data_IF_195558828831
#
_entry.id   IF_195558828831
#
_cell.length_a   1.000
_cell.length_b   1.000
_cell.length_c   1.000
_cell.angle_alpha   90.00
_cell.angle_beta   90.00
_cell.angle_gamma   90.00
#
_symmetry.space_group_name_H-M   'P 1'
#
loop_
_entity.id
_entity.type
_entity.pdbx_description
1 polymer ?
#
# COMPACT_ATOMS: atom_id res chain seq x y z
N UNK A 1 -28.32 -3.24 -15.63
CA UNK A 1 -27.66 -2.55 -16.75
C UNK A 1 -27.02 -3.25 -17.15
N UNK A 2 -26.20 -5.01 -17.86
CA UNK A 2 -25.34 -5.19 -17.77
C UNK A 2 -24.67 -4.33 -18.95
N UNK A 3 -23.60 -3.26 -17.88
CA UNK A 3 -22.47 -2.70 -19.46
C UNK A 3 -21.82 -3.54 -20.33
N UNK A 4 -21.67 -4.83 -20.81
CA UNK A 4 -21.37 -5.51 -21.49
C UNK A 4 -19.68 -5.71 -20.92
N UNK A 5 -19.74 -5.62 -20.07
CA UNK A 5 -18.36 -5.72 -19.35
C UNK A 5 -18.26 -6.99 -18.53
N UNK A 6 -16.77 -7.96 -19.05
CA UNK A 6 -16.48 -9.19 -17.98
C UNK A 6 -15.00 -8.97 -17.65
N UNK A 7 -14.77 -9.51 -16.38
CA UNK A 7 -13.42 -9.16 -15.52
C UNK A 7 -13.05 -10.80 -15.79
N UNK A 8 -11.65 -10.70 -16.04
CA UNK A 8 -10.84 -11.93 -16.18
C UNK A 8 -10.04 -11.61 -14.65
N UNK A 9 -9.91 -12.91 -13.84
CA UNK A 9 -9.60 -13.07 -12.85
C UNK A 9 -8.08 -13.40 -13.43
N UNK A 10 -6.64 -12.47 -13.19
CA UNK A 10 -5.71 -12.82 -13.41
C UNK A 10 -4.56 -12.55 -12.14
N UNK A 11 -3.66 -13.50 -11.87
CA UNK A 11 -2.64 -13.14 -10.88
C UNK A 11 -1.40 -12.40 -11.11
N UNK A 12 -1.38 -11.74 -12.73
CA UNK A 12 -0.53 -11.30 -13.05
C UNK A 12 -0.46 -9.50 -12.74
N UNK A 13 -1.61 -9.02 -12.11
CA UNK A 13 -2.35 -7.84 -11.85
C UNK A 13 -2.76 -7.42 -10.36
N UNK A 14 -1.93 -6.82 -9.59
CA UNK A 14 -2.78 -7.15 -8.51
C UNK A 14 -2.89 -5.25 -8.17
N UNK A 15 -3.85 -4.99 -7.68
CA UNK A 15 -3.92 -3.46 -7.29
C UNK A 15 -3.52 -3.74 -5.64
N UNK A 16 -2.75 -2.85 -5.45
CA UNK A 16 -2.29 -2.87 -3.96
C UNK A 16 -2.96 -1.40 -3.19
N UNK A 17 -3.82 -1.36 -2.44
CA UNK A 17 -4.03 -0.13 -0.95
C UNK A 17 -3.23 -0.15 0.00
N UNK A 18 -2.90 1.08 0.24
CA UNK A 18 -2.54 1.44 1.28
C UNK A 18 -3.49 2.46 1.65
N UNK A 19 -4.06 1.42 3.25
CA UNK A 19 -4.94 2.07 3.95
C UNK A 19 -4.89 3.00 5.48
N UNK A 20 -4.41 3.95 5.51
CA UNK A 20 -4.50 5.35 6.66
C UNK A 20 -5.86 5.14 7.54
N UNK A 21 -5.13 5.22 9.05
CA UNK A 21 -6.32 5.26 9.39
C UNK A 21 -5.96 6.64 9.96
N UNK A 22 -7.19 7.81 9.88
CA UNK A 22 -7.49 8.77 10.41
C UNK A 22 -8.55 9.19 11.09
N UNK A 23 -7.71 10.20 12.14
CA UNK A 23 -8.51 10.00 13.41
C UNK A 23 -8.77 12.03 13.58
N UNK A 24 -9.48 12.41 12.57
CA UNK A 24 -9.84 13.84 13.01
C UNK A 24 -10.36 14.77 14.45
N UNK A 25 -11.02 13.63 14.71
CA UNK A 25 -11.61 14.15 16.14
C UNK A 25 -11.45 12.86 17.18
N UNK A 26 -11.25 13.03 18.25
CA UNK A 26 -11.42 12.14 19.63
C UNK A 26 -12.51 10.94 19.17
N UNK A 27 -13.55 11.11 18.75
CA UNK A 27 -14.94 9.67 18.73
C UNK A 27 -14.28 9.96 16.56
N UNK A 28 -14.16 10.66 16.06
CA UNK A 28 -14.60 10.17 14.91
C UNK A 28 -12.96 9.63 14.24
N UNK A 29 -13.21 8.44 13.68
CA UNK A 29 -12.09 7.07 13.47
C UNK A 29 -12.43 6.59 12.05
N UNK A 30 -11.83 7.26 11.55
CA UNK A 30 -12.23 7.10 9.75
C UNK A 30 -11.19 6.31 9.32
N UNK A 31 -11.04 5.11 8.26
CA UNK A 31 -9.91 4.29 7.41
C UNK A 31 -10.22 4.98 6.17
N UNK A 32 -9.02 5.58 5.03
CA UNK A 32 -9.51 6.13 4.20
C UNK A 32 -8.14 5.51 2.97
N UNK A 33 -7.95 5.33 1.73
CA UNK A 33 -7.09 5.17 0.70
C UNK A 33 -6.34 6.00 0.92
N UNK A 34 -5.30 6.22 1.24
CA UNK A 34 -3.91 6.99 1.28
C UNK A 34 -2.91 7.18 0.01
N UNK A 35 -2.93 5.80 -0.65
CA UNK A 35 -2.12 5.73 -2.07
C UNK A 35 -2.83 4.28 -2.47
N UNK A 36 -2.59 4.23 -3.77
CA UNK A 36 -2.74 2.81 -4.41
C UNK A 36 -1.60 3.18 -5.82
N UNK A 37 -1.04 1.71 -6.07
CA UNK A 37 -0.35 1.03 -7.32
C UNK A 37 -0.78 -0.04 -7.50
N UNK A 38 0.24 -0.90 -8.66
CA UNK A 38 -0.40 -1.50 -9.29
C UNK A 38 0.45 -2.64 -9.52
N UNK A 39 0.71 -3.95 -8.44
CA UNK A 39 1.71 -5.00 -8.71
C UNK A 39 1.61 -5.58 -9.78
N UNK A 40 2.78 -5.80 -10.37
CA UNK A 40 2.86 -6.81 -11.49
C UNK A 40 4.00 -8.02 -10.75
N UNK A 41 3.76 -9.04 -10.50
CA UNK A 41 4.21 -9.95 -9.91
C UNK A 41 5.15 -10.71 -11.12
N UNK A 42 6.49 -11.30 -10.90
CA UNK A 42 7.13 -11.90 -11.91
C UNK A 42 7.88 -13.38 -11.25
N UNK A 43 8.13 -14.36 -11.80
CA UNK A 43 8.95 -15.61 -10.71
C UNK A 43 9.87 -14.92 -9.96
N UNK A 44 10.70 -14.05 -10.35
CA UNK A 44 11.70 -13.59 -10.15
C UNK A 44 11.68 -12.60 -8.66
N UNK A 45 10.96 -11.20 -9.18
CA UNK A 45 10.49 -9.81 -8.69
C UNK A 45 9.19 -9.73 -8.51
N UNK A 46 8.83 -8.27 -7.69
CA UNK A 46 8.00 -7.71 -7.67
C UNK A 46 7.93 -6.08 -8.42
N UNK A 47 7.62 -6.09 -9.68
CA UNK A 47 7.54 -4.23 -9.71
C UNK A 47 5.89 -3.79 -9.74
N UNK A 48 6.06 -2.64 -9.03
CA UNK A 48 5.16 -1.56 -8.57
C UNK A 48 5.17 -0.24 -9.43
N UNK A 49 3.58 -0.40 -10.02
CA UNK A 49 3.81 1.11 -11.12
C UNK A 49 3.18 1.90 -10.04
N UNK A 50 3.32 3.32 -9.62
CA UNK A 50 2.84 4.05 -8.90
C UNK A 50 2.74 5.65 -9.49
N UNK A 51 1.68 6.39 -9.04
CA UNK A 51 1.99 8.11 -9.31
C UNK A 51 1.96 8.85 -7.71
N UNK A 52 3.05 8.87 -6.98
CA UNK A 52 3.58 9.71 -6.32
C UNK A 52 2.85 11.15 -6.09
N UNK A 53 2.55 11.73 -7.12
CA UNK A 53 2.08 13.39 -7.03
C UNK A 53 1.52 13.60 -8.32
N UNK A 54 0.44 14.33 -8.40
CA UNK A 54 0.01 15.08 -9.81
C UNK A 54 0.84 15.43 -10.72
N UNK A 55 2.08 16.32 -10.46
CA UNK A 55 3.42 16.78 -10.94
C UNK A 55 4.26 15.90 -11.58
N UNK A 56 3.95 14.87 -10.48
CA UNK A 56 5.50 13.75 -10.91
C UNK A 56 4.93 12.52 -12.34
N UNK A 57 5.67 12.07 -13.11
CA UNK A 57 5.28 10.78 -14.18
C UNK A 57 4.84 9.70 -13.01
N UNK A 58 3.96 8.64 -13.57
CA UNK A 58 4.23 7.63 -13.06
C UNK A 58 5.94 6.76 -12.97
N UNK A 59 5.96 6.34 -12.06
CA UNK A 59 7.47 5.13 -12.15
C UNK A 59 7.31 4.06 -11.90
N UNK A 60 7.84 3.27 -12.51
CA UNK A 60 8.26 1.21 -12.33
C UNK A 60 9.41 1.46 -11.67
N UNK A 61 9.07 0.68 -10.09
CA UNK A 61 9.94 0.24 -9.43
C UNK A 61 10.03 -0.93 -9.46
N UNK A 62 10.85 -1.76 -8.82
CA UNK A 62 11.33 -3.02 -8.76
C UNK A 62 11.96 -3.84 -7.51
N UNK A 63 11.34 -4.53 -6.80
CA UNK A 63 11.69 -5.05 -5.47
C UNK A 63 11.50 -6.84 -5.77
N UNK A 64 12.55 -7.19 -4.46
CA UNK A 64 12.99 -8.55 -5.07
C UNK A 64 11.62 -9.44 -4.34
N UNK A 65 10.69 -9.13 -3.22
CA UNK A 65 9.38 -9.73 -3.25
C UNK A 65 8.41 -8.76 -2.47
N UNK A 66 7.03 -9.29 -2.36
CA UNK A 66 6.00 -8.40 -1.32
C UNK A 66 6.57 -7.80 -0.26
N UNK A 67 7.14 -8.66 0.65
CA UNK A 67 8.00 -7.85 1.82
C UNK A 67 8.64 -6.30 1.84
N UNK A 68 9.67 -6.56 0.55
CA UNK A 68 10.17 -5.51 0.59
C UNK A 68 9.37 -4.02 -0.27
N UNK A 69 8.49 -4.13 -1.19
CA UNK A 69 7.47 -3.58 -1.19
C UNK A 69 6.69 -3.22 0.05
N UNK A 70 6.15 -3.86 0.72
CA UNK A 70 5.61 -3.08 2.42
C UNK A 70 6.12 -2.82 2.34
N UNK A 71 7.43 -3.02 3.04
CA UNK A 71 8.52 -2.08 3.47
C UNK A 71 8.44 -0.76 2.71
N UNK A 72 8.72 -0.42 1.88
CA UNK A 72 8.81 0.40 0.87
C UNK A 72 7.06 1.54 1.22
N UNK A 73 6.28 0.78 1.51
CA UNK A 73 5.01 1.45 1.32
C UNK A 73 5.11 1.93 3.05
N UNK A 74 4.86 0.87 4.12
CA UNK A 74 5.39 1.10 5.63
C UNK A 74 6.37 2.10 5.70
N UNK A 75 7.54 2.44 5.44
CA UNK A 75 8.53 3.50 5.54
C UNK A 75 7.69 4.96 5.15
N UNK A 76 6.94 4.66 3.97
CA UNK A 76 6.45 6.03 3.46
C UNK A 76 4.97 6.83 3.93
N UNK A 77 4.91 5.78 4.93
CA UNK A 77 3.25 5.93 5.00
C UNK A 77 2.75 5.98 6.65
N UNK A 78 3.15 4.73 7.43
CA UNK A 78 3.33 4.48 8.12
C UNK A 78 3.62 5.71 9.23
N UNK A 79 3.49 6.61 9.22
CA UNK A 79 4.28 7.82 10.22
C UNK A 79 3.01 8.73 11.25
N UNK A 80 2.38 7.40 11.91
CA UNK A 80 1.16 7.77 13.18
C UNK A 80 1.65 9.17 14.12
N UNK A 81 2.20 9.92 14.02
CA UNK A 81 2.63 11.04 15.17
C UNK A 81 1.94 10.64 16.38
N UNK A 82 2.21 9.85 17.58
CA UNK A 82 1.88 9.60 18.45
C UNK A 82 0.03 9.63 18.78
N UNK A 83 -0.47 8.95 17.88
CA UNK A 83 -2.12 8.79 17.65
C UNK A 83 -1.81 7.38 18.28
N UNK A 84 -3.40 6.73 18.78
CA UNK A 84 -3.49 5.52 19.52
C UNK A 84 -4.21 5.56 18.55
N UNK A 85 -4.00 5.10 17.36
CA UNK A 85 -4.85 4.42 15.85
C UNK A 85 -3.86 3.65 15.44
N UNK A 86 -4.72 2.71 14.83
CA UNK A 86 -4.30 1.29 13.89
C UNK A 86 -3.13 1.57 13.26
N UNK A 87 -2.10 0.89 12.69
CA UNK A 87 -1.08 1.18 12.08
C UNK A 87 -1.51 1.45 10.69
N UNK A 88 -0.75 1.99 9.96
CA UNK A 88 -1.06 1.84 8.15
C UNK A 88 -0.78 0.17 7.33
N UNK A 89 -1.91 -0.30 7.07
CA UNK A 89 -2.34 -1.82 7.03
C UNK A 89 -2.23 -1.75 5.18
N UNK A 90 -1.82 -2.51 4.38
CA UNK A 90 -1.59 -2.97 3.13
C UNK A 90 -2.51 -3.87 2.38
N UNK A 91 -3.29 -3.71 1.51
CA UNK A 91 -4.34 -4.75 0.87
C UNK A 91 -3.87 -5.10 -0.72
N UNK A 92 -3.66 -6.18 -0.84
CA UNK A 92 -3.80 -6.76 -2.05
C UNK A 92 -4.93 -7.47 -2.53
N UNK A 93 -5.38 -6.55 -3.57
CA UNK A 93 -6.86 -6.94 -4.05
C UNK A 93 -7.74 -6.71 -3.02
N UNK A 94 -8.39 -7.79 -2.55
CA UNK A 94 -9.49 -7.73 -1.10
C UNK A 94 -8.88 -8.68 -0.07
N UNK A 95 -7.88 -8.33 0.41
CA UNK A 95 -6.95 -9.74 1.12
C UNK A 95 -5.97 -8.80 1.77
N UNK A 96 -5.47 -8.85 2.76
CA UNK A 96 -4.44 -8.10 3.17
C UNK A 96 -3.13 -8.60 2.63
N UNK A 97 -2.11 -7.88 2.29
CA UNK A 97 -0.86 -8.21 1.80
C UNK A 97 0.01 -8.97 2.49
N UNK A 98 0.83 -10.03 1.78
CA UNK A 98 1.37 -11.15 2.01
C UNK A 98 2.90 -10.18 2.17
N UNK A 99 3.04 -10.56 3.51
CA UNK A 99 4.34 -9.86 3.99
C UNK A 99 4.42 -8.77 4.80
N UNK A 100 3.51 -7.73 4.89
CA UNK A 100 2.81 -6.79 4.86
C UNK A 100 3.18 -7.39 6.70
N UNK A 101 3.85 -6.02 7.29
CA UNK A 101 4.21 -5.89 8.87
C UNK A 101 4.54 -4.50 9.47
N UNK A 102 4.70 -4.31 10.59
CA UNK A 102 5.05 -3.09 11.05
C UNK A 102 6.59 -3.12 11.20
N UNK A 103 7.01 -1.58 10.89
CA UNK A 103 8.31 -1.85 11.12
C UNK A 103 8.81 -1.12 12.28
N UNK A 104 9.60 -1.46 13.20
CA UNK A 104 9.98 -0.76 14.50
C UNK A 104 10.47 0.77 14.16
N UNK A 105 10.47 1.78 14.52
CA UNK A 105 10.89 2.73 14.60
C UNK A 105 12.95 2.57 15.13
N UNK A 106 13.44 3.18 13.50
CA UNK A 106 15.20 3.58 14.57
C UNK A 106 15.29 4.40 15.23
N UNK A 107 15.09 4.10 17.05
CA UNK A 107 15.29 5.61 17.69
C UNK A 107 16.70 5.38 17.94
N UNK A 108 17.30 4.47 17.20
CA UNK A 108 19.17 4.53 17.24
C UNK A 108 19.56 5.52 16.45
N UNK A 109 19.39 6.53 15.63
CA UNK A 109 19.82 7.32 14.57
C UNK A 109 20.33 8.79 15.18
N UNK A 110 20.82 8.63 16.35
CA UNK A 110 21.02 9.86 16.61
C UNK A 110 22.74 9.89 16.29
#
# INVERSE_FOLDING_TARGET
KKRGLSFVDDDKIRLVSVVLHDQFSETDNSLMIGHVGIMLPTSDAVYFVEKVAFQEPYRLLKFKNRTELSDYLMLKYDNSWGQDTAHTFIMENSDLMDGWRILENQENAS
#
